data_IF_935064384135
#
_entry.id   IF_935064384135
#
_cell.length_a   1.000
_cell.length_b   1.000
_cell.length_c   1.000
_cell.angle_alpha   90.00
_cell.angle_beta   90.00
_cell.angle_gamma   90.00
#
_symmetry.space_group_name_H-M   'P 1'
#
loop_
_entity.id
_entity.type
_entity.pdbx_description
1 polymer ?
#
# COMPACT_ATOMS: atom_id res chain seq x y z
N UNK A 1 14.71 -18.33 -14.69
CA UNK A 1 14.48 -18.72 -13.94
C UNK A 1 13.06 -18.19 -13.31
N UNK A 2 12.32 -19.01 -12.49
CA UNK A 2 10.53 -18.35 -12.27
C UNK A 2 10.96 -17.37 -10.90
N UNK A 3 9.32 -16.39 -11.39
CA UNK A 3 9.23 -15.63 -10.02
C UNK A 3 7.34 -15.92 -9.99
N UNK A 4 6.88 -14.70 -9.18
CA UNK A 4 5.57 -15.61 -8.72
C UNK A 4 4.75 -14.83 -10.17
N UNK A 5 3.36 -15.47 -10.40
CA UNK A 5 3.24 -15.15 -11.57
C UNK A 5 1.53 -14.63 -11.12
N UNK A 6 0.37 -14.16 -11.99
CA UNK A 6 -0.88 -14.01 -11.82
C UNK A 6 -1.29 -15.23 -11.14
N UNK A 7 -1.33 -16.47 -11.69
CA UNK A 7 -1.99 -17.41 -11.78
C UNK A 7 -1.90 -18.14 -9.82
N UNK A 8 -0.65 -17.81 -9.76
CA UNK A 8 0.19 -18.26 -8.23
C UNK A 8 -0.95 -17.56 -7.52
N UNK A 9 -0.91 -16.42 -7.66
CA UNK A 9 -1.23 -15.40 -7.00
C UNK A 9 -2.75 -15.61 -6.35
N UNK A 10 -3.26 -15.96 -7.55
CA UNK A 10 -5.16 -16.29 -7.49
C UNK A 10 -5.26 -17.33 -6.56
N UNK A 11 -4.31 -18.41 -6.88
CA UNK A 11 -4.48 -19.57 -6.44
C UNK A 11 -4.00 -19.05 -5.08
N UNK A 12 -3.65 -18.48 -4.63
CA UNK A 12 -2.86 -17.62 -3.15
C UNK A 12 -3.78 -17.55 -2.14
N UNK A 13 -5.08 -16.94 -3.28
CA UNK A 13 -6.21 -16.10 -1.93
C UNK A 13 -7.60 -17.55 -1.82
N UNK A 14 -7.46 -18.33 -2.53
CA UNK A 14 -8.45 -19.28 -2.22
C UNK A 14 -7.79 -20.39 -0.91
N UNK A 15 -8.03 -19.57 0.30
CA UNK A 15 -7.73 -19.80 1.50
C UNK A 15 -8.54 -19.71 2.56
N UNK A 16 -9.79 -19.72 2.26
CA UNK A 16 -10.77 -19.73 2.94
C UNK A 16 -11.21 -18.82 3.77
N UNK A 17 -10.50 -17.59 3.78
CA UNK A 17 -10.46 -16.36 4.08
C UNK A 17 -12.48 -16.01 4.53
N UNK A 18 -12.08 -15.08 5.79
CA UNK A 18 -13.44 -14.94 6.22
C UNK A 18 -13.97 -13.46 5.88
N UNK A 19 -14.50 -12.62 4.41
CA UNK A 19 -15.16 -11.81 4.19
C UNK A 19 -16.30 -11.61 4.02
N UNK A 20 -16.74 -10.19 4.49
CA UNK A 20 -18.00 -10.21 4.61
C UNK A 20 -18.45 -8.49 3.93
N UNK A 21 -19.23 -8.17 2.98
CA UNK A 21 -19.71 -7.48 2.03
C UNK A 21 -21.48 -7.39 2.12
N UNK A 22 -21.76 -6.21 2.43
CA UNK A 22 -23.60 -5.93 2.44
C UNK A 22 -24.08 -7.09 3.77
N UNK A 23 -23.35 -7.08 4.22
CA UNK A 23 -23.61 -8.30 5.77
C UNK A 23 -23.45 -9.54 5.53
N UNK A 24 -23.37 -9.94 4.51
CA UNK A 24 -22.97 -11.59 4.00
C UNK A 24 -21.51 -11.87 3.93
N UNK A 25 -21.47 -13.19 3.93
CA UNK A 25 -20.09 -14.07 3.53
C UNK A 25 -20.45 -13.92 1.80
N UNK A 26 -19.08 -13.51 1.56
CA UNK A 26 -18.44 -13.82 0.04
C UNK A 26 -18.41 -14.41 -0.44
N UNK A 27 -17.62 -15.83 0.22
CA UNK A 27 -16.72 -17.20 -0.36
C UNK A 27 -15.72 -16.44 -0.61
N UNK A 28 -15.61 -17.61 -2.04
CA UNK A 28 -14.21 -17.32 -2.67
C UNK A 28 -14.33 -15.51 -3.38
N UNK A 29 -13.05 -15.13 -2.92
CA UNK A 29 -12.84 -13.72 -3.38
C UNK A 29 -12.32 -13.63 -4.76
N UNK A 30 -11.85 -14.55 -5.09
CA UNK A 30 -11.62 -14.73 -6.89
C UNK A 30 -12.26 -14.58 -7.64
N UNK A 31 -13.58 -15.06 -7.43
CA UNK A 31 -14.89 -15.18 -7.84
C UNK A 31 -16.25 -14.55 -7.69
N UNK A 32 -16.13 -14.04 -6.45
CA UNK A 32 -17.17 -12.98 -6.41
C UNK A 32 -17.48 -11.96 -7.12
N UNK A 33 -17.90 -11.24 -7.49
CA UNK A 33 -18.63 -10.35 -8.42
C UNK A 33 -18.01 -9.10 -8.05
N UNK A 34 -18.10 -9.05 -6.77
CA UNK A 34 -17.37 -7.77 -5.78
C UNK A 34 -16.14 -7.45 -6.15
N UNK A 35 -15.33 -8.53 -6.43
CA UNK A 35 -14.04 -8.11 -5.95
C UNK A 35 -13.32 -9.13 -7.27
N UNK A 36 -13.74 -9.55 -8.05
CA UNK A 36 -12.65 -10.72 -9.59
C UNK A 36 -12.23 -9.67 -10.27
N UNK A 37 -12.36 -8.94 -10.48
CA UNK A 37 -11.63 -7.87 -11.51
C UNK A 37 -10.44 -7.25 -10.57
N UNK A 38 -10.67 -6.87 -9.67
CA UNK A 38 -9.47 -6.29 -8.29
C UNK A 38 -8.37 -7.50 -8.16
N UNK A 39 -9.32 -8.54 -7.68
CA UNK A 39 -7.95 -9.46 -8.06
C UNK A 39 -7.41 -9.62 -8.89
N UNK A 40 -8.18 -9.82 -10.19
CA UNK A 40 -7.67 -10.29 -11.81
C UNK A 40 -6.24 -8.91 -11.84
N UNK A 41 -6.55 -7.68 -11.12
CA UNK A 41 -5.63 -6.68 -11.76
C UNK A 41 -4.44 -6.75 -10.67
N UNK A 42 -4.67 -7.22 -9.35
CA UNK A 42 -3.58 -8.15 -8.50
C UNK A 42 -2.59 -8.77 -9.56
N UNK A 43 -3.49 -10.08 -9.94
CA UNK A 43 -2.60 -10.77 -10.79
C UNK A 43 -2.09 -10.69 -12.28
N UNK A 44 -2.39 -9.52 -12.67
CA UNK A 44 -1.67 -8.64 -13.93
C UNK A 44 -0.08 -8.04 -13.59
N UNK A 45 -0.32 -7.70 -12.10
CA UNK A 45 1.15 -7.11 -11.99
C UNK A 45 2.28 -8.34 -11.50
N UNK A 46 1.95 -9.33 -11.40
CA UNK A 46 2.71 -10.67 -10.75
C UNK A 46 2.46 -11.11 -12.16
N UNK A 47 2.08 -11.43 -13.34
CA UNK A 47 2.31 -12.06 -14.70
C UNK A 47 2.93 -10.79 -15.76
N UNK A 48 2.79 -9.22 -15.52
CA UNK A 48 3.25 -8.64 -15.74
C UNK A 48 5.33 -8.75 -15.41
N UNK A 49 5.66 -9.09 -14.17
CA UNK A 49 6.99 -9.17 -13.79
C UNK A 49 7.47 -10.49 -14.18
N UNK A 50 6.69 -11.63 -14.67
CA UNK A 50 6.80 -12.85 -14.79
C UNK A 50 6.96 -13.25 -16.37
N UNK A 51 6.93 -12.19 -17.57
CA UNK A 51 7.08 -11.46 -18.40
C UNK A 51 8.35 -11.85 -19.07
N UNK A 52 9.00 -12.29 -19.59
CA UNK A 52 10.37 -13.15 -20.22
C UNK A 52 11.01 -11.40 -20.06
N UNK A 53 10.34 -10.45 -21.01
CA UNK A 53 11.23 -9.26 -20.97
C UNK A 53 10.91 -8.18 -20.08
N UNK A 54 10.19 -8.71 -19.14
CA UNK A 54 10.14 -7.84 -17.88
C UNK A 54 11.15 -8.44 -16.60
N UNK A 55 11.73 -9.35 -16.80
CA UNK A 55 12.06 -10.09 -15.44
C UNK A 55 13.01 -9.44 -14.62
N UNK A 56 13.87 -9.20 -15.61
CA UNK A 56 15.21 -8.35 -15.30
C UNK A 56 14.95 -6.90 -15.01
N UNK A 57 13.96 -6.71 -15.36
CA UNK A 57 13.77 -5.16 -14.53
C UNK A 57 12.81 -5.21 -13.27
N UNK A 58 11.73 -6.27 -13.33
CA UNK A 58 10.84 -6.27 -11.85
C UNK A 58 11.68 -6.99 -10.89
N UNK A 59 12.24 -8.00 -11.22
CA UNK A 59 12.99 -9.01 -10.48
C UNK A 59 14.79 -9.22 -9.73
N UNK A 60 14.74 -9.32 -8.55
CA UNK A 60 15.94 -9.61 -8.18
C UNK A 60 16.69 -11.06 -7.95
N UNK A 61 17.34 -11.97 -7.54
CA UNK A 61 17.47 -13.09 -6.88
C UNK A 61 17.36 -12.60 -5.42
N UNK A 62 17.50 -13.08 -4.40
CA UNK A 62 17.79 -13.21 -3.12
C UNK A 62 19.03 -14.02 -3.19
N UNK A 63 20.20 -14.00 -2.00
CA UNK A 63 21.31 -14.82 -1.64
C UNK A 63 20.89 -15.75 -1.12
N UNK A 64 20.83 -17.05 -1.31
CA UNK A 64 20.53 -18.34 -1.35
C UNK A 64 18.90 -18.40 -1.92
N UNK A 65 18.33 -17.88 -2.54
CA UNK A 65 17.19 -18.33 -2.93
C UNK A 65 16.98 -18.89 -4.08
N UNK A 66 15.99 -19.87 -4.29
CA UNK A 66 16.05 -20.93 -6.00
C UNK A 66 14.80 -20.18 -6.89
N UNK A 67 14.29 -18.58 -6.50
CA UNK A 67 13.36 -18.07 -7.38
C UNK A 67 13.84 -16.76 -7.29
N UNK A 68 13.47 -15.85 -8.25
CA UNK A 68 13.73 -14.42 -8.30
C UNK A 68 12.40 -13.83 -7.72
N UNK A 69 12.30 -12.73 -6.91
CA UNK A 69 11.51 -11.90 -6.47
C UNK A 69 11.35 -10.43 -6.82
N UNK A 70 10.44 -9.88 -6.72
CA UNK A 70 10.06 -8.30 -7.09
C UNK A 70 11.24 -7.35 -6.30
N UNK A 71 11.75 -6.57 -7.09
CA UNK A 71 12.19 -6.01 -6.71
C UNK A 71 12.08 -4.75 -5.34
N UNK A 72 10.54 -4.82 -5.05
CA UNK A 72 10.46 -4.17 -4.15
C UNK A 72 10.50 -4.81 -2.60
N UNK A 73 11.22 -5.73 -2.32
CA UNK A 73 11.77 -6.34 -1.31
C UNK A 73 13.21 -6.38 -1.62
N UNK A 74 13.91 -5.97 -2.48
CA UNK A 74 15.31 -5.45 -2.57
C UNK A 74 15.33 -4.36 -1.50
N UNK A 75 16.94 -4.63 -0.64
CA UNK A 75 17.29 -3.18 0.16
C UNK A 75 18.56 -2.80 -0.67
N UNK A 76 18.09 -1.36 -1.11
CA UNK A 76 19.47 -1.30 -2.05
C UNK A 76 20.63 -0.86 -1.28
N UNK A 77 22.06 -1.29 -2.20
CA UNK A 77 23.04 -0.33 -1.50
C UNK A 77 23.73 0.58 -1.82
N UNK A 78 23.68 0.98 -3.07
CA UNK A 78 23.66 2.54 -3.89
C UNK A 78 22.81 2.79 -4.70
N UNK A 79 23.03 3.55 -5.06
CA UNK A 79 21.66 4.75 -5.75
C UNK A 79 21.66 4.10 -7.00
N UNK A 80 22.61 3.06 -7.73
CA UNK A 80 22.01 2.30 -9.12
C UNK A 80 20.85 1.31 -8.73
N UNK A 81 21.11 0.61 -7.45
CA UNK A 81 19.88 -0.47 -7.15
C UNK A 81 18.74 0.80 -7.06
N UNK A 82 18.61 1.76 -5.99
CA UNK A 82 17.62 2.20 -5.63
C UNK A 82 17.24 2.85 -7.37
N UNK A 83 17.58 3.40 -8.04
CA UNK A 83 16.80 3.80 -9.23
C UNK A 83 16.22 2.14 -9.94
N UNK A 84 17.00 1.16 -9.96
CA UNK A 84 16.39 0.05 -10.21
C UNK A 84 15.47 -0.34 -9.66
N UNK A 85 15.08 -0.18 -8.73
CA UNK A 85 13.80 -0.62 -7.56
C UNK A 85 12.61 0.57 -8.04
N UNK A 86 13.47 1.87 -8.29
CA UNK A 86 12.12 2.72 -8.51
C UNK A 86 11.80 2.22 -10.05
N UNK A 87 12.24 2.21 -10.82
CA UNK A 87 11.83 1.81 -12.85
C UNK A 87 10.46 0.30 -12.34
N UNK A 88 11.47 -0.13 -11.19
CA UNK A 88 10.58 -1.94 -11.41
C UNK A 88 8.80 -1.57 -10.57
N UNK A 89 8.69 -0.41 -9.54
CA UNK A 89 7.46 0.58 -9.17
C UNK A 89 6.89 1.13 -9.90
N UNK A 90 7.61 1.39 -10.85
CA UNK A 90 7.35 2.80 -11.52
C UNK A 90 6.57 1.91 -12.91
N UNK A 91 7.30 0.98 -12.85
CA UNK A 91 6.88 -0.11 -14.10
C UNK A 91 5.25 -0.96 -13.75
N UNK A 92 5.19 -1.39 -12.66
CA UNK A 92 4.16 -1.57 -11.98
C UNK A 92 3.06 -0.47 -11.72
N UNK A 93 3.26 0.46 -11.37
CA UNK A 93 2.25 1.86 -11.57
C UNK A 93 1.65 1.97 -12.80
N UNK A 94 2.36 2.11 -13.83
CA UNK A 94 2.16 2.51 -15.15
C UNK A 94 0.47 1.52 -15.63
N UNK A 95 0.69 -0.31 -15.20
CA UNK A 95 -0.75 -0.97 -15.36
C UNK A 95 -1.68 -0.92 -15.09
N UNK A 96 -2.10 0.59 -13.85
CA UNK A 96 -3.09 1.13 -13.31
C UNK A 96 -3.22 2.30 -13.47
N UNK A 97 -2.30 3.48 -14.09
CA UNK A 97 -1.96 4.60 -14.34
C UNK A 97 -1.76 5.16 -12.86
N UNK A 98 -0.99 4.61 -12.17
CA UNK A 98 -0.81 4.98 -10.94
C UNK A 98 -2.14 4.91 -10.02
N UNK A 99 -3.48 4.00 -9.94
CA UNK A 99 -4.35 3.93 -9.22
C UNK A 99 -4.38 2.79 -8.28
N UNK A 100 -3.92 1.94 -8.37
CA UNK A 100 -3.46 1.08 -6.89
C UNK A 100 -2.61 1.41 -6.40
N UNK A 101 -3.07 2.01 -5.19
CA UNK A 101 -2.28 3.12 -4.86
C UNK A 101 -1.63 1.90 -3.29
N UNK A 102 -1.59 0.53 -3.08
CA UNK A 102 -1.61 0.05 -1.55
C UNK A 102 -1.50 -1.64 -2.79
N UNK A 103 -0.36 -1.15 -4.37
CA UNK A 103 -0.04 -2.39 -4.58
C UNK A 103 1.02 -3.53 -3.83
N UNK A 104 1.14 -4.43 -4.17
CA UNK A 104 2.42 -5.79 -3.35
C UNK A 104 3.35 -4.61 -3.39
N UNK A 105 4.15 -3.62 -3.77
CA UNK A 105 5.17 -3.06 -3.68
C UNK A 105 5.42 -1.80 -2.51
N UNK A 106 3.96 -1.66 -2.40
CA UNK A 106 3.66 -0.59 -1.07
C UNK A 106 4.29 -1.17 0.33
N UNK A 107 3.58 -1.94 0.85
CA UNK A 107 3.82 -2.49 2.19
C UNK A 107 5.13 -3.39 2.17
N UNK A 108 5.49 -4.17 1.35
CA UNK A 108 7.17 -4.59 0.89
C UNK A 108 7.86 -3.72 1.30
N UNK A 109 7.92 -2.29 0.47
CA UNK A 109 8.80 -1.18 0.79
C UNK A 109 9.03 -1.24 2.61
N UNK A 110 7.64 -0.50 3.17
CA UNK A 110 7.80 -0.38 4.27
C UNK A 110 8.80 -1.79 5.24
N UNK A 111 8.55 -2.90 5.43
CA UNK A 111 8.94 -3.86 5.71
C UNK A 111 10.49 -3.71 5.61
N UNK A 112 10.69 -3.65 4.43
CA UNK A 112 12.14 -3.30 3.81
C UNK A 112 13.13 -2.23 4.61
N UNK A 113 12.34 -1.39 4.65
CA UNK A 113 12.87 -0.01 5.29
C UNK A 113 12.46 -0.20 6.76
N UNK A 114 12.34 -1.54 7.56
CA UNK A 114 12.14 -1.66 9.11
C UNK A 114 13.17 -2.13 9.21
N UNK A 115 13.53 -3.28 8.33
CA UNK A 115 14.70 -4.47 8.69
C UNK A 115 15.89 -3.90 8.02
N UNK A 116 15.90 -2.44 7.48
CA UNK A 116 17.27 -1.50 6.92
C UNK A 116 17.75 -0.82 8.31
N UNK A 117 16.82 -0.81 9.24
CA UNK A 117 16.96 -0.09 10.85
C UNK A 117 16.70 -1.10 11.46
N UNK A 118 16.90 -2.17 11.94
CA UNK A 118 17.14 -3.42 12.43
C UNK A 118 17.39 -3.11 13.69
N UNK A 119 17.98 -2.53 14.15
CA UNK A 119 19.09 -1.98 15.67
C UNK A 119 18.07 -1.13 16.41
N UNK A 120 17.02 -0.64 15.60
CA UNK A 120 15.70 0.13 16.35
C UNK A 120 15.43 -1.00 16.97
N UNK A 121 14.71 -2.24 16.59
CA UNK A 121 13.83 -3.48 17.00
C UNK A 121 14.92 -4.15 18.06
N UNK A 122 16.12 -4.28 18.18
CA UNK A 122 17.69 -5.26 18.40
C UNK A 122 17.36 -4.28 20.18
N UNK A 123 16.84 -2.13 20.21
CA UNK A 123 16.71 -1.94 21.37
C UNK A 123 15.74 -2.10 22.16
N UNK A 124 14.83 -2.68 21.42
CA UNK A 124 12.99 -3.15 22.00
C UNK A 124 13.54 -4.35 22.57
N UNK A 125 14.02 -5.69 22.03
CA UNK A 125 14.27 -6.91 22.03
C UNK A 125 15.06 -7.38 20.88
N UNK A 126 16.17 -8.47 21.36
CA UNK A 126 16.17 -9.05 20.20
C UNK A 126 15.05 -10.50 19.49
N UNK A 127 14.36 -10.57 20.20
CA UNK A 127 13.36 -11.41 19.81
C UNK A 127 12.31 -10.81 19.01
N UNK A 128 12.25 -9.84 19.38
CA UNK A 128 11.45 -9.00 18.59
C UNK A 128 11.91 -8.79 17.03
N UNK A 129 13.54 -8.53 17.27
CA UNK A 129 13.89 -8.46 15.89
C UNK A 129 14.61 -9.52 15.03
N UNK A 130 14.37 -10.38 15.50
CA UNK A 130 14.76 -11.64 14.48
C UNK A 130 13.28 -12.18 13.94
N UNK A 131 12.02 -11.52 14.52
CA UNK A 131 10.66 -12.14 14.34
C UNK A 131 10.96 -11.52 13.01
N UNK A 132 10.98 -10.21 13.06
CA UNK A 132 10.64 -9.20 12.00
C UNK A 132 11.73 -9.72 10.43
N UNK A 133 12.55 -9.98 11.00
CA UNK A 133 13.88 -10.29 10.26
C UNK A 133 13.53 -11.45 9.59
N UNK A 134 12.84 -12.55 10.55
CA UNK A 134 12.58 -13.61 9.90
C UNK A 134 11.00 -13.81 8.57
N UNK A 135 10.49 -12.90 9.41
CA UNK A 135 9.08 -12.27 8.52
C UNK A 135 9.68 -11.84 7.01
N UNK A 136 10.69 -10.75 7.21
CA UNK A 136 10.94 -10.38 5.61
C UNK A 136 11.43 -11.30 5.03
N UNK A 137 12.10 -12.17 5.19
CA UNK A 137 12.49 -13.45 4.82
C UNK A 137 11.69 -14.15 3.93
N UNK A 138 11.01 -14.83 5.19
CA UNK A 138 9.74 -15.34 4.19
C UNK A 138 8.65 -14.41 3.65
N UNK A 139 8.56 -13.26 3.69
CA UNK A 139 7.49 -12.65 3.36
C UNK A 139 8.10 -12.73 1.50
N UNK A 140 9.35 -12.19 1.83
CA UNK A 140 9.99 -11.77 0.12
C UNK A 140 10.43 -12.92 -0.39
N UNK A 141 10.83 -14.39 -0.15
CA UNK A 141 10.98 -15.36 -0.70
C UNK A 141 9.66 -16.27 -1.55
N UNK A 142 8.05 -15.58 -1.04
CA UNK A 142 6.80 -16.24 -1.33
C UNK A 142 6.28 -14.64 -2.25
N UNK A 143 7.51 -13.98 -2.23
CA UNK A 143 6.80 -12.49 -3.03
C UNK A 143 5.69 -12.09 -2.89
N UNK A 144 5.13 -12.20 -0.99
CA UNK A 144 3.68 -11.94 -0.59
C UNK A 144 2.83 -10.59 -0.90
N UNK A 145 1.66 -10.64 -1.51
CA UNK A 145 1.26 -9.45 -1.32
C UNK A 145 0.65 -9.22 0.34
N UNK A 146 1.03 -8.06 0.64
CA UNK A 146 0.65 -7.79 2.04
C UNK A 146 -0.31 -6.02 2.38
N UNK A 147 -1.10 -6.53 3.13
CA UNK A 147 -1.78 -4.95 3.19
C UNK A 147 -1.38 -4.60 4.45
N UNK A 148 -2.09 -3.35 5.44
CA UNK A 148 -1.77 -3.47 6.78
C UNK A 148 -2.59 -2.37 7.49
N UNK A 149 -3.01 -2.45 8.66
CA UNK A 149 -4.41 -1.35 9.11
C UNK A 149 -3.30 -1.44 10.59
N UNK A 150 -3.29 0.49 10.28
CA UNK A 150 -2.47 1.17 11.30
C UNK A 150 -3.75 2.47 12.02
N UNK A 151 -4.49 2.14 11.44
CA UNK A 151 -5.73 3.43 12.18
C UNK A 151 -6.78 2.62 12.63
N UNK A 152 -7.35 3.30 14.00
CA UNK A 152 -8.35 2.76 14.88
C UNK A 152 -9.52 3.42 14.48
N UNK A 153 -10.75 2.37 14.30
CA UNK A 153 -11.94 3.11 14.08
C UNK A 153 -12.32 4.27 14.73
N UNK A 154 -13.29 4.84 14.51
CA UNK A 154 -13.39 6.45 14.68
C UNK A 154 -14.69 6.42 15.19
N UNK A 155 -15.00 6.18 16.15
CA UNK A 155 -16.35 5.99 17.08
C UNK A 155 -16.60 7.33 17.73
N UNK A 156 -16.10 7.34 18.96
CA UNK A 156 -16.32 8.38 19.87
C UNK A 156 -14.88 9.42 20.25
N UNK A 157 -14.66 10.27 19.19
CA UNK A 157 -13.45 11.22 19.37
C UNK A 157 -13.11 12.09 20.22
N UNK A 158 -14.22 11.92 21.25
CA UNK A 158 -13.41 12.76 22.54
C UNK A 158 -13.21 11.97 23.47
N UNK A 159 -13.32 10.76 23.22
CA UNK A 159 -12.83 9.60 24.19
C UNK A 159 -10.82 9.22 23.83
N UNK A 160 -10.05 8.91 24.91
CA UNK A 160 -8.96 8.87 24.85
C UNK A 160 -9.37 7.02 24.10
N UNK A 161 -8.02 6.73 23.52
CA UNK A 161 -8.29 5.02 22.88
C UNK A 161 -8.41 3.51 23.76
N UNK A 162 -7.97 4.43 25.23
CA UNK A 162 -7.84 3.60 26.13
C UNK A 162 -9.32 3.22 26.77
N UNK A 163 -10.19 5.08 26.55
CA UNK A 163 -11.82 4.63 27.05
C UNK A 163 -12.75 3.70 26.18
N UNK A 164 -12.31 4.10 24.56
CA UNK A 164 -13.19 3.27 23.65
C UNK A 164 -13.62 1.61 24.49
N UNK A 165 -15.03 1.00 23.88
CA UNK A 165 -15.10 0.03 24.11
C UNK A 165 -14.08 -0.93 23.89
N UNK A 166 -14.24 -2.10 24.43
CA UNK A 166 -13.15 -3.10 24.52
C UNK A 166 -13.20 -3.79 23.05
N UNK A 167 -14.15 -4.40 22.53
CA UNK A 167 -14.15 -4.64 21.27
C UNK A 167 -14.16 -3.45 20.02
N UNK A 168 -14.17 -2.36 20.64
CA UNK A 168 -13.52 -1.26 19.21
C UNK A 168 -12.38 -0.98 18.51
N UNK A 169 -11.58 -0.85 19.36
CA UNK A 169 -9.96 -0.82 19.41
C UNK A 169 -9.27 -1.96 19.31
N UNK A 170 -8.31 -2.61 18.57
CA UNK A 170 -8.09 -3.57 18.23
C UNK A 170 -6.20 -3.70 19.78
N UNK A 171 -6.59 -4.59 20.32
CA UNK A 171 -5.59 -4.69 21.80
C UNK A 171 -5.29 -6.11 21.92
N UNK A 172 -4.59 -5.95 22.58
CA UNK A 172 -3.92 -7.26 23.20
C UNK A 172 -4.99 -7.84 24.57
N UNK A 173 -5.64 -9.04 24.49
CA UNK A 173 -6.65 -9.12 25.77
C UNK A 173 -5.98 -10.62 26.13
N UNK A 174 -5.22 -11.12 25.85
CA UNK A 174 -4.75 -12.71 26.35
C UNK A 174 -3.21 -12.61 26.01
N UNK A 175 -2.46 -13.27 26.63
CA UNK A 175 -0.96 -13.77 26.32
C UNK A 175 -0.49 -14.51 27.20
N UNK A 176 0.05 -15.93 26.18
CA UNK A 176 0.51 -17.20 26.74
C UNK A 176 2.12 -17.04 26.38
N UNK A 177 2.86 -18.52 26.62
CA UNK A 177 3.82 -19.35 25.64
C UNK A 177 3.78 -19.22 24.83
N UNK A 178 2.24 -19.54 23.60
CA UNK A 178 2.24 -19.55 22.31
C UNK A 178 2.48 -18.32 21.57
N UNK A 179 2.06 -16.73 22.48
CA UNK A 179 1.74 -15.70 21.50
C UNK A 179 0.75 -15.20 22.52
N UNK A 180 0.32 -13.99 21.48
CA UNK A 180 -0.64 -12.79 22.16
C UNK A 180 -1.95 -13.11 21.62
N UNK A 181 -2.72 -12.94 22.22
CA UNK A 181 -4.21 -12.75 21.44
C UNK A 181 -5.06 -11.53 21.70
N UNK A 182 -5.53 -10.92 20.27
CA UNK A 182 -5.49 -10.25 19.90
C UNK A 182 -7.25 -9.76 19.74
N UNK A 183 -7.91 -8.40 19.87
CA UNK A 183 -9.34 -8.26 19.61
C UNK A 183 -9.66 -6.82 19.52
N UNK A 184 -10.56 -6.60 18.46
CA UNK A 184 -11.08 -5.35 18.27
C UNK A 184 -10.69 -5.24 17.00
N UNK A 185 -11.03 -3.85 16.43
CA UNK A 185 -11.13 -3.48 14.90
C UNK A 185 -9.60 -2.60 14.77
N UNK A 186 -9.32 -3.31 13.36
CA UNK A 186 -8.51 -1.40 12.80
C UNK A 186 -9.29 -1.27 11.15
N UNK A 187 -8.99 0.08 10.65
CA UNK A 187 -10.06 0.25 9.65
C UNK A 187 -8.81 0.43 8.17
N UNK A 188 -9.41 0.73 7.30
CA UNK A 188 -7.95 0.84 6.32
C UNK A 188 -7.39 0.02 5.84
N UNK A 189 -7.77 -1.07 6.14
CA UNK A 189 -7.24 -2.91 5.04
C UNK A 189 -7.36 -2.64 3.73
N UNK A 190 -6.84 -1.42 2.89
CA UNK A 190 -6.55 -1.13 1.54
C UNK A 190 -6.00 -2.20 0.90
N UNK A 191 -6.70 -2.72 -0.60
CA UNK A 191 -6.06 -4.34 -0.94
C UNK A 191 -6.31 -5.86 -0.41
N UNK A 192 -6.81 -5.35 1.38
CA UNK A 192 -6.86 -6.70 2.12
C UNK A 192 -7.68 -7.94 1.53
N UNK A 193 -8.71 -7.84 0.52
CA UNK A 193 -9.21 -8.87 -0.12
C UNK A 193 -7.75 -9.28 -1.18
N UNK A 194 -7.09 -8.78 -1.84
CA UNK A 194 -6.35 -9.27 -2.47
C UNK A 194 -4.53 -9.88 -2.00
N UNK A 195 -4.42 -9.20 -0.69
CA UNK A 195 -3.63 -9.57 0.26
C UNK A 195 -3.27 -10.78 1.01
N UNK A 196 -1.73 -11.50 1.03
CA UNK A 196 -1.58 -12.56 1.65
C UNK A 196 -1.63 -12.77 3.04
N UNK A 197 -1.08 -11.31 3.53
CA UNK A 197 -1.36 -11.36 4.84
C UNK A 197 -1.71 -9.90 5.40
N UNK A 198 -1.43 -9.35 6.27
CA UNK A 198 -1.75 -7.67 7.28
C UNK A 198 -0.94 -8.00 8.07
N UNK A 199 -0.06 -6.76 7.95
CA UNK A 199 0.32 -6.02 8.87
C UNK A 199 -0.35 -5.42 10.28
N UNK A 200 -0.60 -5.44 11.19
CA UNK A 200 -0.87 -4.90 12.11
C UNK A 200 0.00 -4.16 12.85
N UNK A 201 -0.79 -2.81 13.24
CA UNK A 201 0.49 -1.84 13.77
C UNK A 201 -0.36 -0.51 14.39
N UNK A 202 0.26 0.08 15.82
CA UNK A 202 -0.56 1.62 15.70
C UNK A 202 0.67 2.34 15.71
N UNK A 203 0.04 3.66 15.40
CA UNK A 203 1.00 4.39 15.00
C UNK A 203 0.73 5.93 15.21
N UNK A 204 -0.57 6.26 16.01
CA UNK A 204 -1.09 7.15 16.77
C UNK A 204 -0.77 7.15 18.19
N UNK A 205 -0.09 8.12 18.41
CA UNK A 205 0.07 8.22 19.92
C UNK A 205 -0.28 7.71 21.00
N UNK A 206 0.20 7.51 22.03
CA UNK A 206 -0.33 6.40 23.20
C UNK A 206 -0.01 6.76 24.72
N UNK A 207 -1.01 6.83 25.37
CA UNK A 207 -0.85 7.15 26.71
C UNK A 207 -0.70 5.85 27.58
N UNK A 208 -0.13 6.73 28.90
CA UNK A 208 0.31 5.65 29.79
C UNK A 208 -0.64 4.79 30.57
N UNK A 209 -1.07 3.65 30.66
CA UNK A 209 -1.89 2.48 30.76
C UNK A 209 -2.95 2.09 29.47
N UNK A 210 -2.52 3.08 28.29
CA UNK A 210 -2.94 2.30 26.68
C UNK A 210 -1.82 0.94 25.93
N UNK A 211 -0.68 0.66 26.94
CA UNK A 211 0.18 -0.67 26.81
C UNK A 211 -0.53 -1.95 25.79
N UNK A 212 -1.86 -2.50 26.45
CA UNK A 212 -2.36 -3.63 25.40
C UNK A 212 -2.31 -2.81 24.03
N UNK A 213 -2.58 -1.71 23.69
CA UNK A 213 -2.99 -1.03 22.24
C UNK A 213 -1.79 -0.92 21.52
N UNK A 214 -0.46 -1.19 22.44
CA UNK A 214 0.88 -0.54 21.77
C UNK A 214 1.42 -2.05 21.21
N UNK A 215 0.90 -2.09 20.20
CA UNK A 215 1.59 -3.49 19.15
C UNK A 215 2.14 -3.77 18.35
N UNK A 216 2.56 -4.35 17.18
CA UNK A 216 2.49 -4.75 16.02
C UNK A 216 2.61 -6.64 15.47
N UNK A 217 1.81 -6.68 14.67
CA UNK A 217 2.37 -7.80 13.99
C UNK A 217 1.73 -8.44 12.61
N UNK A 218 2.10 -9.55 11.74
CA UNK A 218 1.54 -10.20 11.05
C UNK A 218 0.64 -11.19 10.93
N UNK A 219 -0.10 -11.40 10.49
CA UNK A 219 -0.79 -11.84 10.13
C UNK A 219 -1.52 -12.55 8.40
N UNK A 220 -2.01 -14.05 8.50
CA UNK A 220 -2.57 -14.56 6.84
C UNK A 220 -3.41 -14.09 7.29
N UNK A 221 -4.53 -13.64 5.68
CA UNK A 221 -5.57 -13.18 5.60
C UNK A 221 -6.43 -13.79 6.00
N UNK A 222 -6.65 -15.55 6.29
CA UNK A 222 -7.58 -16.90 7.00
C UNK A 222 -7.24 -16.66 8.05
N UNK A 223 -6.13 -16.04 8.56
CA UNK A 223 -5.90 -16.36 10.49
C UNK A 223 -7.77 -16.49 11.24
N UNK A 224 -7.49 -17.76 12.17
CA UNK A 224 -8.74 -18.14 12.32
C UNK A 224 -9.09 -16.97 13.64
N UNK A 225 -10.62 -16.54 13.65
CA UNK A 225 -11.23 -15.26 14.17
C UNK A 225 -10.86 -13.73 13.42
N UNK A 226 -10.04 -13.80 12.16
CA UNK A 226 -9.48 -12.44 11.83
C UNK A 226 -11.01 -11.98 10.36
N UNK A 227 -11.60 -11.39 10.55
CA UNK A 227 -12.98 -10.96 9.65
C UNK A 227 -12.61 -9.87 9.07
N UNK A 228 -12.96 -9.82 7.50
CA UNK A 228 -12.81 -9.00 6.54
C UNK A 228 -13.79 -8.25 6.81
N UNK A 229 -14.26 -6.85 7.07
CA UNK A 229 -15.63 -6.26 6.44
C UNK A 229 -15.72 -5.15 5.53
N UNK A 230 -15.58 -5.55 4.16
CA UNK A 230 -15.30 -4.87 3.01
C UNK A 230 -16.61 -3.59 2.90
N UNK A 231 -15.96 -2.24 2.46
CA UNK A 231 -17.06 -1.87 1.92
C UNK A 231 -17.55 -1.98 0.67
N UNK A 232 -18.74 -0.97 0.62
CA UNK A 232 -19.07 -1.07 -0.54
C UNK A 232 -18.32 -1.39 -2.27
N UNK A 233 -18.54 -2.24 -2.97
CA UNK A 233 -17.80 -2.52 -4.64
C UNK A 233 -17.98 -1.76 -5.30
N UNK A 234 -17.00 -0.94 -5.75
CA UNK A 234 -16.85 -0.16 -6.82
C UNK A 234 -16.94 -0.68 -8.13
N UNK A 235 -16.24 -2.16 -8.10
CA UNK A 235 -16.56 -3.11 -9.27
C UNK A 235 -18.24 -3.36 -9.23
N UNK A 236 -18.70 -3.62 -8.12
CA UNK A 236 -19.99 -4.51 -8.86
C UNK A 236 -20.94 -3.74 -9.18
N UNK A 237 -21.00 -1.96 -8.63
CA UNK A 237 -21.31 -1.49 -8.78
C UNK A 237 -21.31 -0.36 -10.74
N UNK A 238 -20.59 -0.84 -10.91
CA UNK A 238 -20.01 -0.40 -12.75
C UNK A 238 -20.97 -0.86 -12.89
N UNK A 239 -21.55 0.13 -14.10
CA UNK A 239 -22.41 -0.06 -15.36
C UNK A 239 -22.21 -0.70 -16.23
N UNK A 240 -20.64 -0.25 -16.82
CA UNK A 240 -19.81 -1.16 -17.70
C UNK A 240 -18.42 -0.67 -17.74
N UNK A 241 -17.28 -1.43 -17.86
CA UNK A 241 -16.02 -0.65 -18.19
C UNK A 241 -15.85 0.64 -19.17
N UNK A 242 -16.69 0.43 -19.71
CA UNK A 242 -16.80 1.68 -20.55
C UNK A 242 -16.98 3.08 -19.43
N UNK A 243 -17.71 2.90 -18.81
CA UNK A 243 -18.75 4.10 -18.45
C UNK A 243 -17.89 4.69 -16.82
N UNK A 244 -16.83 3.17 -16.50
CA UNK A 244 -16.28 2.95 -15.19
C UNK A 244 -14.80 2.44 -15.33
N UNK A 245 -13.96 3.06 -16.35
CA UNK A 245 -12.81 2.59 -17.01
C UNK A 245 -12.19 2.25 -15.86
N UNK A 246 -11.85 2.49 -14.70
CA UNK A 246 -10.68 2.86 -13.27
C UNK A 246 -11.33 2.34 -12.59
N UNK A 247 -12.17 2.55 -11.94
CA UNK A 247 -13.10 1.69 -10.93
C UNK A 247 -13.93 0.49 -10.77
N UNK A 248 -14.12 0.12 -12.48
CA UNK A 248 -14.31 -1.11 -12.43
C UNK A 248 -13.25 -2.27 -12.26
N UNK A 249 -12.24 -1.77 -12.32
CA UNK A 249 -10.63 -2.65 -12.31
C UNK A 249 -10.07 -2.47 -11.31
N UNK A 250 -9.69 -1.51 -10.92
CA UNK A 250 -8.16 -0.80 -9.80
C UNK A 250 -9.41 -0.70 -8.19
N UNK A 251 -10.17 -0.91 -8.09
CA UNK A 251 -10.90 -0.70 -6.88
C UNK A 251 -10.23 -1.93 -5.89
N UNK A 252 -9.56 -0.77 -5.09
CA UNK A 252 -8.80 -1.76 -3.62
C UNK A 252 -9.84 -2.29 -2.82
N UNK A 253 -10.86 -1.94 -2.54
CA UNK A 253 -11.71 -2.36 -1.46
C UNK A 253 -10.95 -2.66 -0.39
N UNK A 254 -11.14 -1.27 0.48
CA UNK A 254 -11.17 -0.53 1.56
C UNK A 254 -12.05 -1.41 2.65
N UNK A 255 -10.95 -2.01 3.81
CA UNK A 255 -12.07 -2.47 4.59
C UNK A 255 -11.54 -2.68 6.15
N UNK A 256 -12.42 -2.88 7.27
CA UNK A 256 -12.26 -2.81 8.30
C UNK A 256 -12.12 -4.29 8.69
N UNK A 257 -10.75 -4.32 9.44
CA UNK A 257 -10.54 -6.01 9.68
C UNK A 257 -10.67 -5.64 11.22
N UNK A 258 -11.78 -6.73 11.78
CA UNK A 258 -12.05 -7.24 12.76
C UNK A 258 -11.30 -8.55 13.67
N UNK A 259 -10.81 -8.69 14.25
CA UNK A 259 -9.80 -9.47 15.18
C UNK A 259 -10.84 -10.41 16.56
N UNK A 260 -11.48 -11.04 16.28
CA UNK A 260 -12.16 -12.29 17.09
C UNK A 260 -11.21 -12.95 17.80
N UNK A 261 -10.62 -12.75 18.68
CA UNK A 261 -9.62 -13.19 19.92
C UNK A 261 -8.50 -14.03 18.84
N UNK A 262 -7.60 -13.54 18.03
CA UNK A 262 -7.41 -14.12 16.95
C UNK A 262 -5.72 -14.48 17.61
N UNK A 263 -5.15 -15.64 17.69
CA UNK A 263 -4.45 -15.96 18.42
C UNK A 263 -2.69 -15.75 17.49
N UNK A 264 -2.03 -14.74 17.83
CA UNK A 264 -0.89 -14.22 17.02
C UNK A 264 0.34 -14.86 17.78
N UNK A 265 1.36 -15.86 17.13
CA UNK A 265 2.31 -16.83 17.80
C UNK A 265 4.02 -15.54 18.07
N UNK A 266 4.23 -15.88 18.61
CA UNK A 266 5.46 -14.93 19.08
C UNK A 266 6.28 -14.42 18.18
N UNK A 267 6.65 -15.24 17.21
CA UNK A 267 7.37 -15.47 15.97
C UNK A 267 6.99 -14.23 14.99
N UNK A 268 5.68 -13.78 15.06
CA UNK A 268 4.65 -12.71 14.63
C UNK A 268 4.98 -11.26 15.04
N UNK A 269 5.13 -11.07 16.34
CA UNK A 269 5.09 -10.15 17.25
C UNK A 269 6.36 -9.70 16.97
N UNK A 270 6.34 -7.94 16.32
CA UNK A 270 7.24 -7.11 16.24
C UNK A 270 7.78 -6.00 17.23
N UNK A 271 6.60 -5.72 17.63
CA UNK A 271 6.36 -4.41 18.95
C UNK A 271 5.50 -5.19 19.93
N UNK A 272 5.79 -5.10 21.38
CA UNK A 272 5.07 -5.85 22.43
C UNK A 272 4.84 -4.69 23.56
N UNK A 273 3.55 -4.28 23.66
CA UNK A 273 3.08 -3.62 25.11
C UNK A 273 3.96 -2.28 24.92
N UNK A 274 4.93 -1.43 23.74
CA UNK A 274 5.60 -0.32 23.85
C UNK A 274 5.00 0.39 23.28
N UNK A 275 4.33 1.79 23.35
CA UNK A 275 4.32 2.80 23.18
C UNK A 275 5.46 3.47 22.25
N UNK A 276 6.00 3.68 22.54
CA UNK A 276 7.60 4.66 21.93
C UNK A 276 7.90 3.91 20.82
N UNK A 277 8.11 2.42 20.74
CA UNK A 277 8.49 1.80 19.68
C UNK A 277 7.38 1.64 18.42
N UNK A 278 5.96 1.54 18.84
CA UNK A 278 4.89 1.48 17.96
C UNK A 278 5.60 2.58 16.81
N UNK A 279 6.01 4.11 17.39
CA UNK A 279 6.34 5.32 16.81
C UNK A 279 7.45 4.82 15.74
N UNK A 280 8.48 4.24 16.84
CA UNK A 280 9.99 3.85 16.36
C UNK A 280 9.99 3.16 15.46
N UNK A 281 9.31 1.96 14.83
CA UNK A 281 9.31 1.25 13.88
C UNK A 281 9.34 1.93 12.71
N UNK A 282 8.35 3.01 12.54
CA UNK A 282 8.16 3.62 11.55
C UNK A 282 9.07 5.16 10.96
N UNK A 283 9.24 5.68 12.03
CA UNK A 283 10.05 6.94 12.01
C UNK A 283 11.64 6.79 12.21
N UNK A 284 11.98 5.57 13.35
CA UNK A 284 13.32 5.73 13.50
C UNK A 284 13.81 4.63 12.38
N UNK A 285 13.50 4.06 12.07
CA UNK A 285 14.13 2.81 10.92
C UNK A 285 13.84 4.05 9.72
N UNK A 286 14.19 3.52 8.27
CA UNK A 286 13.85 3.31 6.91
C UNK A 286 12.25 3.37 6.72
N UNK A 287 11.26 2.58 7.59
CA UNK A 287 10.21 2.11 7.02
C UNK A 287 9.14 3.23 6.26
N UNK A 288 8.85 4.30 6.89
CA UNK A 288 7.94 5.12 6.95
C UNK A 288 8.51 6.40 5.57
N UNK A 289 10.46 6.33 5.12
CA UNK A 289 10.61 6.92 4.30
C UNK A 289 10.18 5.98 2.58
N UNK A 290 10.73 4.50 2.87
CA UNK A 290 10.70 3.92 2.35
C UNK A 290 8.89 3.62 1.42
N UNK A 291 8.08 3.71 2.47
CA UNK A 291 6.37 3.28 2.28
C UNK A 291 5.90 4.64 1.38
N UNK A 292 6.52 5.87 1.80
CA UNK A 292 6.35 7.48 0.96
C UNK A 292 6.73 7.26 -0.07
N UNK A 293 8.23 6.53 -0.49
CA UNK A 293 8.55 7.19 -1.85
C UNK A 293 8.15 6.25 -2.57
N UNK A 294 7.69 5.18 -2.42
CA UNK A 294 6.71 4.63 -3.31
C UNK A 294 5.34 5.24 -3.55
N UNK A 295 4.92 5.96 -2.35
CA UNK A 295 3.72 6.52 -2.58
C UNK A 295 3.94 7.52 -3.78
N UNK A 296 5.19 8.08 -3.88
CA UNK A 296 5.53 9.82 -4.69
C UNK A 296 6.10 9.08 -6.02
N UNK A 297 6.70 7.82 -5.96
CA UNK A 297 6.31 6.89 -7.47
C UNK A 297 5.27 6.62 -8.64
N UNK A 298 4.20 5.79 -7.49
CA UNK A 298 3.00 6.30 -8.04
C UNK A 298 2.32 6.98 -8.39
N UNK A 299 2.58 8.15 -7.74
CA UNK A 299 1.88 9.25 -8.13
C UNK A 299 2.90 10.37 -9.45
N UNK A 300 3.76 9.78 -9.50
CA UNK A 300 4.14 10.32 -10.27
C UNK A 300 3.48 10.12 -11.80
N UNK A 301 3.77 8.74 -11.65
CA UNK A 301 2.73 8.03 -12.93
C UNK A 301 1.21 8.76 -13.08
N UNK A 302 0.59 8.70 -11.64
CA UNK A 302 -1.42 8.91 -12.06
C UNK A 302 -0.65 10.28 -12.15
N UNK A 303 -0.25 11.81 -11.83
CA UNK A 303 0.19 13.67 -12.26
C UNK A 303 0.30 13.09 -13.73
N UNK A 304 1.50 12.28 -14.45
CA UNK A 304 1.24 11.98 -15.66
C UNK A 304 0.07 11.56 -16.64
N UNK A 305 -0.56 10.87 -16.18
CA UNK A 305 -1.96 9.98 -16.64
C UNK A 305 -2.86 11.50 -16.55
N UNK A 306 -3.25 11.72 -15.70
CA UNK A 306 -3.79 13.13 -15.43
C UNK A 306 -3.50 14.66 -16.68
N UNK A 307 -2.05 14.89 -16.29
CA UNK A 307 -2.48 15.31 -17.24
C UNK A 307 -2.52 15.51 -19.52
N UNK A 308 -2.30 13.87 -19.60
CA UNK A 308 -2.79 13.22 -20.49
C UNK A 308 -3.96 13.42 -20.77
N UNK A 309 -5.16 12.93 -19.71
CA UNK A 309 -6.48 13.16 -19.84
C UNK A 309 -6.71 14.89 -19.85
N UNK A 310 -5.79 15.51 -18.96
CA UNK A 310 -6.51 17.18 -19.35
C UNK A 310 -6.83 17.72 -20.68
N UNK A 311 -5.46 16.66 -21.30
CA UNK A 311 -5.07 17.31 -22.93
C UNK A 311 -6.10 16.76 -24.09
N UNK A 312 -6.43 15.47 -23.89
CA UNK A 312 -7.28 14.55 -24.80
C UNK A 312 -8.56 15.09 -24.26
N UNK A 313 -9.14 15.77 -23.14
CA UNK A 313 -10.29 16.22 -22.82
C UNK A 313 -10.59 17.35 -23.64
N UNK A 314 -9.50 18.58 -23.42
CA UNK A 314 -9.60 20.02 -24.24
C UNK A 314 -9.60 19.54 -25.93
N UNK A 315 -8.74 18.01 -25.78
CA UNK A 315 -8.93 17.83 -27.85
C UNK A 315 -10.30 17.58 -28.46
N UNK A 316 -10.89 16.86 -27.23
CA UNK A 316 -12.37 16.37 -27.74
C UNK A 316 -13.23 17.27 -27.74
N UNK A 317 -13.43 18.06 -26.95
CA UNK A 317 -14.40 19.32 -26.76
C UNK A 317 -13.61 20.83 -28.02
N UNK A 318 -12.85 20.52 -28.53
CA UNK A 318 -12.07 21.92 -29.82
C UNK A 318 -11.41 22.97 -28.83
N UNK A 319 -10.99 22.65 -27.91
CA UNK A 319 -10.63 24.19 -27.16
C UNK A 319 -8.73 23.88 -26.61
N UNK A 320 -8.49 22.63 -27.22
CA UNK A 320 -6.74 23.40 -26.69
C UNK A 320 -5.83 24.34 -27.60
N UNK A 321 -6.57 25.13 -28.61
CA UNK A 321 -5.95 26.25 -29.09
C UNK A 321 -6.09 27.30 -28.39
N UNK A 322 -7.02 27.47 -27.45
CA UNK A 322 -7.72 28.26 -26.72
C UNK A 322 -5.92 29.01 -25.75
N UNK A 323 -5.69 30.34 -25.61
CA UNK A 323 -4.69 30.91 -24.90
C UNK A 323 -4.86 30.17 -23.11
N UNK A 324 -5.91 30.49 -22.65
CA UNK A 324 -5.92 30.05 -21.24
C UNK A 324 -5.92 28.52 -21.03
N UNK A 325 -6.40 27.76 -22.34
CA UNK A 325 -6.16 26.49 -22.23
C UNK A 325 -4.74 25.84 -22.18
N UNK A 326 -3.98 26.32 -23.14
CA UNK A 326 -2.60 25.87 -23.49
C UNK A 326 -1.74 26.49 -22.05
N UNK A 327 -2.00 27.72 -21.60
CA UNK A 327 -1.49 27.84 -20.06
C UNK A 327 -1.79 27.07 -19.10
N UNK A 328 -2.81 26.70 -18.91
CA UNK A 328 -3.19 25.59 -18.10
C UNK A 328 -2.50 24.33 -18.00
N UNK A 329 -2.72 23.55 -19.44
CA UNK A 329 -2.45 22.47 -19.86
C UNK A 329 -0.41 22.27 -20.09
N UNK A 330 0.21 23.58 -20.05
CA UNK A 330 1.37 24.04 -19.58
C UNK A 330 1.49 23.79 -17.93
N UNK A 331 1.41 24.43 -17.14
CA UNK A 331 1.40 24.24 -16.16
C UNK A 331 1.44 23.14 -15.26
N UNK A 332 0.26 22.10 -15.90
CA UNK A 332 -0.19 20.65 -15.43
C UNK A 332 1.36 20.09 -15.70
N UNK A 333 2.12 20.30 -17.24
CA UNK A 333 3.11 19.18 -17.85
C UNK A 333 3.96 19.74 -16.55
N UNK A 334 4.33 21.13 -16.63
CA UNK A 334 5.07 21.54 -15.16
C UNK A 334 5.08 20.88 -14.02
N UNK A 335 4.41 20.88 -13.51
CA UNK A 335 3.59 19.60 -12.52
C UNK A 335 4.14 18.22 -12.57
N UNK A 336 4.57 18.04 -13.46
CA UNK A 336 4.68 16.05 -13.59
C UNK A 336 6.44 16.18 -13.60
N UNK A 337 6.73 17.60 -14.45
CA UNK A 337 8.38 17.65 -14.40
C UNK A 337 8.66 18.09 -12.51
N UNK A 338 8.06 18.70 -12.23
CA UNK A 338 8.28 19.36 -10.83
C UNK A 338 7.94 17.49 -9.63
N UNK A 339 7.35 17.01 -9.81
CA UNK A 339 7.15 15.76 -9.29
C UNK A 339 8.02 14.66 -9.52
N UNK A 340 9.14 14.44 -11.13
CA UNK A 340 9.67 13.69 -11.33
C UNK A 340 11.19 14.04 -10.45
N UNK A 341 11.70 15.65 -10.98
CA UNK A 341 12.45 16.58 -10.03
C UNK A 341 12.87 16.08 -8.61
N UNK A 342 11.62 16.30 -8.27
CA UNK A 342 11.65 15.70 -6.30
C UNK A 342 11.92 14.41 -6.51
N UNK A 343 11.34 13.59 -7.00
CA UNK A 343 11.89 12.18 -7.28
C UNK A 343 13.24 11.90 -7.03
N UNK A 344 13.65 12.83 -8.27
CA UNK A 344 15.05 12.75 -8.59
C UNK A 344 16.14 12.99 -8.00
N UNK A 345 15.32 13.80 -6.71
CA UNK A 345 16.15 14.59 -6.01
C UNK A 345 16.68 13.81 -4.91
N UNK A 346 15.74 13.30 -4.55
CA UNK A 346 15.56 12.39 -3.18
C UNK A 346 16.54 11.04 -3.48
N UNK A 347 16.49 10.82 -4.58
CA UNK A 347 16.85 10.03 -4.75
C UNK A 347 19.22 9.82 -5.08
N UNK A 348 18.61 10.70 -5.82
CA UNK A 348 20.63 11.59 -5.73
C UNK A 348 21.21 12.03 -4.37
N UNK A 349 20.42 12.60 -3.44
CA UNK A 349 20.80 13.24 -2.21
C UNK A 349 20.60 11.92 -0.78
N UNK A 350 20.41 10.77 -1.83
CA UNK A 350 20.31 9.27 -0.50
C UNK A 350 21.75 9.32 -0.29
N UNK A 351 21.38 8.88 1.49
CA UNK A 351 22.14 8.50 2.02
C UNK A 351 22.48 6.99 2.76
N UNK A 352 24.02 7.21 3.04
CA UNK A 352 24.26 5.40 3.92
C UNK A 352 23.39 5.45 4.65
N UNK A 353 22.63 4.30 5.61
CA UNK A 353 22.54 3.60 6.75
C UNK A 353 22.70 2.10 7.15
N UNK A 354 24.11 2.71 7.70
CA UNK A 354 25.15 1.08 7.45
C UNK A 354 25.38 0.73 5.69
N UNK A 355 25.18 -0.32 5.59
CA UNK A 355 25.19 -0.95 4.35
C UNK A 355 23.76 -0.42 3.36
N UNK A 356 23.55 0.25 3.66
CA UNK A 356 21.64 0.30 2.66
C UNK A 356 21.66 1.79 2.72
N UNK A 357 21.38 1.61 1.09
CA UNK A 357 21.08 3.40 0.15
C UNK A 357 19.81 3.64 0.96
N UNK A 358 19.61 4.48 1.34
CA UNK A 358 17.98 5.34 2.00
C UNK A 358 18.00 6.91 1.20
N UNK A 359 17.00 6.97 0.63
CA UNK A 359 16.63 7.87 0.06
C UNK A 359 16.46 9.41 0.93
N UNK A 360 16.78 10.58 -0.10
CA UNK A 360 16.71 11.58 1.55
C UNK A 360 15.67 12.26 2.08
N UNK A 361 15.37 11.88 3.37
CA UNK A 361 14.32 11.55 4.43
C UNK A 361 13.65 13.20 4.34
N UNK A 362 14.52 14.11 3.90
CA UNK A 362 14.10 15.86 4.01
C UNK A 362 13.29 15.58 2.64
N UNK A 363 13.67 15.41 1.38
CA UNK A 363 13.14 15.63 0.50
C UNK A 363 12.01 14.99 0.24
N UNK A 364 12.01 13.55 0.54
CA UNK A 364 10.86 12.83 0.88
C UNK A 364 9.66 13.47 1.21
N UNK A 365 9.54 14.52 2.36
CA UNK A 365 8.75 14.56 3.35
C UNK A 365 8.38 16.11 2.76
N UNK A 366 9.49 16.79 2.04
CA UNK A 366 9.31 17.99 1.29
C UNK A 366 8.13 17.81 -0.11
N UNK A 367 8.29 16.27 -0.83
CA UNK A 367 8.07 16.10 -1.49
C UNK A 367 6.04 15.19 -0.85
N UNK A 368 5.84 14.97 0.16
CA UNK A 368 4.67 14.36 0.38
C UNK A 368 4.08 15.31 1.13
N UNK A 369 4.38 16.59 1.35
CA UNK A 369 3.48 17.48 1.85
C UNK A 369 3.31 18.05 0.93
N UNK A 370 4.10 18.58 -0.16
CA UNK A 370 3.68 19.61 -1.76
C UNK A 370 2.33 18.44 -2.30
N UNK A 371 2.67 17.83 -2.46
CA UNK A 371 1.89 17.00 -3.44
C UNK A 371 0.54 16.73 -2.94
N UNK A 372 0.56 16.48 -1.36
CA UNK A 372 -0.92 16.59 -1.00
C UNK A 372 -2.04 17.95 -1.19
N UNK A 373 -1.30 19.03 -1.79
CA UNK A 373 -1.56 20.30 -1.47
C UNK A 373 -1.54 19.74 -3.48
N UNK A 374 -0.99 19.93 -4.24
CA UNK A 374 -1.00 19.35 -5.81
C UNK A 374 -2.27 18.77 -5.87
N UNK A 375 -2.47 17.75 -5.81
CA UNK A 375 -3.05 16.62 -5.82
C UNK A 375 -4.75 17.41 -6.53
N UNK A 376 -5.47 18.03 -5.29
CA UNK A 376 -6.58 18.56 -5.24
C UNK A 376 -6.21 19.34 -6.68
N UNK A 377 -5.36 20.42 -6.62
CA UNK A 377 -5.36 21.33 -7.91
C UNK A 377 -5.56 21.31 -9.20
N UNK A 378 -4.65 19.66 -9.27
CA UNK A 378 -4.64 19.11 -10.95
C UNK A 378 -6.20 18.54 -10.75
N UNK A 379 -6.66 17.99 -10.42
CA UNK A 379 -8.31 17.26 -10.46
C UNK A 379 -8.86 18.95 -10.56
N UNK A 380 -8.72 19.83 -9.92
CA UNK A 380 -9.76 21.24 -9.97
C UNK A 380 -9.93 21.13 -11.47
N UNK A 381 -8.09 21.31 -11.92
CA UNK A 381 -7.91 21.90 -13.05
C UNK A 381 -8.43 21.28 -14.41
N UNK A 382 -8.38 19.73 -14.25
CA UNK A 382 -9.24 19.16 -15.16
C UNK A 382 -11.10 19.72 -15.24
N UNK A 383 -11.51 19.33 -14.26
CA UNK A 383 -12.78 20.00 -13.84
C UNK A 383 -13.13 21.14 -14.76
N UNK A 384 -12.44 22.35 -14.70
CA UNK A 384 -12.49 23.27 -14.99
C UNK A 384 -12.34 23.65 -16.72
N UNK A 385 -11.28 22.75 -16.82
CA UNK A 385 -11.05 22.72 -18.67
C UNK A 385 -12.56 21.69 -19.14
N UNK A 386 -12.99 20.54 -18.36
CA UNK A 386 -14.07 20.47 -18.89
C UNK A 386 -15.84 20.70 -18.99
N UNK A 387 -15.09 22.05 -18.40
CA UNK A 387 -16.35 22.89 -18.14
C UNK A 387 -17.73 22.69 -17.80
N UNK A 388 -19.16 22.39 -18.33
CA UNK A 388 -20.06 21.94 -18.32
C UNK A 388 -20.41 20.52 -18.92
N UNK A 389 -19.25 20.09 -19.33
CA UNK A 389 -19.83 18.67 -19.90
C UNK A 389 -19.92 17.63 -19.31
N UNK A 390 -19.06 17.95 -17.83
CA UNK A 390 -18.90 16.79 -16.61
C UNK A 390 -20.51 16.73 -16.65
N UNK A 391 -21.50 17.44 -16.26
CA UNK A 391 -22.71 17.89 -16.12
C UNK A 391 -23.75 17.36 -16.78
N UNK A 392 -23.46 17.54 -18.27
CA UNK A 392 -24.48 16.82 -19.51
C UNK A 392 -24.05 15.53 -20.25
N UNK A 393 -23.34 14.86 -19.43
CA UNK A 393 -22.50 13.64 -19.50
C UNK A 393 -23.95 12.45 -19.91
N UNK A 394 -24.04 11.85 -20.60
CA UNK A 394 -25.24 10.62 -20.94
C UNK A 394 -25.00 9.87 -19.13
N UNK A 395 -25.98 9.23 -18.90
CA UNK A 395 -26.19 8.11 -17.46
C UNK A 395 -25.32 6.86 -18.04
N UNK A 396 -25.27 6.52 -19.10
CA UNK A 396 -24.74 5.44 -20.02
C UNK A 396 -24.15 5.25 -21.39
N UNK A 397 -23.04 4.89 -21.72
CA UNK A 397 -23.78 4.78 -23.42
C UNK A 397 -24.02 3.82 -23.82
#
# INVERSE_FOLDING_TARGET
MSCKTGAEHIKSLQDGRTVYIDGKLAGDVTEHAAFRNSVKSAAMLYDFQARPENIELMTFKPNGANRRVNRAWQMPRDYAEMVRRRKAMQAWAQLSYGFMGRSPDHLASAVVGQVMGLEVFEKHGAARAKALKDYYEEASRNDWFLTYVIINPQAERGKDWGEQSEDLVARIVDEDAGGITIRGAKMLGTSSIMANEVFVANLQPLKPGEEALAFSCALPMNAKGLRVLSRKSYEASAVSVFDNPISSRFDENDALIYFDDVKVPWERVFVHRDPDMCRAQFHDTPGHAYQNYQAQIRLSVKIKFLCGLAHRLTEAIGTTAMPPVREQLGFLAAQVSMVNAMMAGMEAEGTMRGEWYVPNRHFMYSAQVLTQDLYPKVINTIRDLAGGALIMLPSSF
#
